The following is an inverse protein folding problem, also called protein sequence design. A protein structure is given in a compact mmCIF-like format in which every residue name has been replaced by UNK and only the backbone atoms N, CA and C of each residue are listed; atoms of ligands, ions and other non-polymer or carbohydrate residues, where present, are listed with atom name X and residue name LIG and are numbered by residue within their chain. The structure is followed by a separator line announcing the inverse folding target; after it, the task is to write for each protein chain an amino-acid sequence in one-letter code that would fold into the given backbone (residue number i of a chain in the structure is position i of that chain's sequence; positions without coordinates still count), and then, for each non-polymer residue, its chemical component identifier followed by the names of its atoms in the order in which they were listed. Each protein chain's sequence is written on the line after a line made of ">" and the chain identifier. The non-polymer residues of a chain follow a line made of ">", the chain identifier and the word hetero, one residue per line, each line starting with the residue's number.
data_IF_886892547865
#
_entry.id   IF_886892547865
#
_cell.length_a   1.000
_cell.length_b   1.000
_cell.length_c   1.000
_cell.angle_alpha   90.00
_cell.angle_beta   90.00
_cell.angle_gamma   90.00
#
_symmetry.space_group_name_H-M   'P 1'
#
loop_
_entity.id
_entity.type
_entity.pdbx_description
1 polymer ?
#
# COMPACT_ATOMS: atom_id res chain seq x y z
N UNK A 1 17.31 -5.52 1.54
CA UNK A 1 15.99 -4.50 2.50
C UNK A 1 15.70 -3.22 1.25
N UNK A 2 14.07 -3.37 1.27
CA UNK A 2 13.43 -2.22 0.46
C UNK A 2 13.51 -1.12 0.80
N UNK A 3 14.12 0.72 0.45
CA UNK A 3 13.98 1.68 0.91
C UNK A 3 12.30 2.49 0.81
N UNK A 4 11.02 1.60 0.21
CA UNK A 4 9.64 1.56 0.37
C UNK A 4 9.62 1.12 1.29
N UNK A 5 8.48 2.43 1.92
CA UNK A 5 7.69 2.14 3.64
C UNK A 5 6.49 2.25 3.18
N UNK A 6 5.35 1.11 3.46
CA UNK A 6 4.10 2.03 3.22
C UNK A 6 3.47 1.88 4.65
N UNK A 7 3.82 2.08 5.66
CA UNK A 7 3.05 2.48 7.17
C UNK A 7 1.73 3.60 6.58
N UNK A 8 2.12 4.15 6.02
CA UNK A 8 0.99 5.32 5.81
C UNK A 8 0.04 4.43 5.07
N UNK A 9 0.16 3.62 4.51
CA UNK A 9 -1.40 2.66 4.21
C UNK A 9 -1.95 2.00 4.83
N UNK A 10 -0.97 1.57 6.05
CA UNK A 10 -1.98 0.74 6.93
C UNK A 10 -2.56 1.93 7.88
N UNK A 11 -1.60 2.79 8.16
CA UNK A 11 -2.74 3.93 9.36
C UNK A 11 -3.97 4.81 8.48
N UNK A 12 -3.59 4.59 6.70
CA UNK A 12 -4.81 4.99 6.12
C UNK A 12 -6.32 3.83 6.38
N UNK A 13 -5.83 2.38 6.01
CA UNK A 13 -6.75 1.89 6.12
C UNK A 13 -7.41 2.22 7.78
N UNK A 14 -6.86 2.26 8.86
CA UNK A 14 -7.22 2.15 10.17
C UNK A 14 -8.28 3.14 10.14
N UNK A 15 -7.79 4.53 9.41
CA UNK A 15 -8.57 5.86 9.32
C UNK A 15 -9.46 5.63 8.90
N UNK A 16 -9.72 4.77 7.81
CA UNK A 16 -10.71 4.39 7.18
C UNK A 16 -12.13 3.15 7.31
N UNK A 17 -11.16 2.60 8.67
CA UNK A 17 -12.25 2.06 9.47
C UNK A 17 -12.00 0.44 8.79
N UNK A 18 -11.36 0.09 8.14
CA UNK A 18 -10.79 -1.10 7.60
C UNK A 18 -9.93 -1.87 8.44
N UNK A 19 -10.88 -2.55 9.16
CA UNK A 19 -10.12 -3.58 9.94
C UNK A 19 -9.12 -5.01 9.76
N UNK A 20 -8.99 -5.32 8.35
CA UNK A 20 -8.25 -6.34 7.71
C UNK A 20 -7.92 -5.53 6.96
N UNK A 21 -6.21 -6.00 6.86
CA UNK A 21 -5.57 -5.71 5.64
C UNK A 21 -6.35 -6.61 4.37
N UNK A 22 -6.72 -8.04 4.62
CA UNK A 22 -7.34 -9.12 3.40
C UNK A 22 -8.91 -8.20 2.75
N UNK A 23 -9.02 -7.31 3.50
CA UNK A 23 -10.26 -6.95 2.58
C UNK A 23 -9.67 -5.62 1.74
N UNK A 24 -8.48 -5.28 1.39
CA UNK A 24 -7.66 -4.37 0.54
C UNK A 24 -8.19 -5.26 -0.66
N UNK A 25 -7.61 -6.47 -0.27
CA UNK A 25 -7.60 -7.42 -1.59
C UNK A 25 -8.82 -7.16 -2.66
N UNK A 26 -10.15 -7.44 -2.31
CA UNK A 26 -11.40 -7.34 -2.41
C UNK A 26 -11.34 -5.59 -3.21
N UNK A 27 -11.13 -4.63 -2.09
CA UNK A 27 -11.86 -3.29 -2.62
C UNK A 27 -10.93 -2.91 -3.54
N UNK A 28 -9.07 -3.30 -3.88
CA UNK A 28 -8.52 -2.65 -4.46
C UNK A 28 -8.40 -3.67 -6.04
N UNK A 29 -8.94 -4.91 -5.74
CA UNK A 29 -8.54 -6.38 -6.99
C UNK A 29 -7.28 -6.28 -6.98
N UNK A 30 -6.42 -6.37 -6.00
CA UNK A 30 -5.19 -7.12 -5.53
C UNK A 30 -5.19 -8.29 -5.63
N UNK A 31 -4.21 -9.26 -6.01
CA UNK A 31 -3.68 -10.09 -5.15
C UNK A 31 -3.37 -10.12 -4.03
N UNK A 32 -3.14 -11.90 -3.55
CA UNK A 32 -2.58 -11.90 -2.07
C UNK A 32 -0.87 -12.01 -1.78
N UNK A 33 -0.51 -11.64 -3.28
CA UNK A 33 0.97 -12.35 -3.24
C UNK A 33 1.22 -10.83 -3.19
N UNK A 34 0.16 -9.30 -4.03
CA UNK A 34 0.72 -8.09 -3.95
C UNK A 34 0.66 -7.92 -2.11
N UNK A 35 -0.50 -8.14 -1.43
CA UNK A 35 -0.57 -7.74 -0.03
C UNK A 35 0.49 -8.26 1.12
N UNK A 36 1.11 -9.57 -0.05
CA UNK A 36 2.14 -10.28 0.85
C UNK A 36 3.80 -9.16 1.06
N UNK A 37 4.01 -8.81 -0.51
CA UNK A 37 4.84 -7.39 -0.65
C UNK A 37 4.61 -6.34 -0.13
N UNK A 38 3.52 -6.07 0.23
CA UNK A 38 2.84 -5.01 1.14
C UNK A 38 3.77 -5.10 2.50
N UNK A 39 3.01 -6.02 3.22
CA UNK A 39 3.44 -6.76 4.34
C UNK A 39 5.14 -6.63 4.45
N UNK A 40 5.82 -7.14 3.62
CA UNK A 40 7.21 -7.30 3.89
C UNK A 40 7.82 -5.96 3.36
N UNK A 41 7.27 -5.08 3.17
CA UNK A 41 7.76 -3.74 2.34
C UNK A 41 8.85 -4.19 1.62
N UNK A 42 8.44 -4.88 0.23
CA UNK A 42 8.55 -4.92 -1.33
C UNK A 42 8.06 -4.37 -2.05
N UNK A 43 8.78 -4.32 -3.23
CA UNK A 43 8.13 -3.35 -4.23
C UNK A 43 6.94 -3.85 -4.58
N UNK A 44 6.31 -3.38 -5.32
CA UNK A 44 4.72 -3.59 -6.19
C UNK A 44 5.14 -2.76 -7.26
N UNK A 45 4.09 -3.65 -7.84
CA UNK A 45 4.13 -2.65 -9.59
C UNK A 45 3.30 -1.07 -9.43
N UNK A 46 3.19 -0.65 -10.51
CA UNK A 46 2.85 0.86 -10.05
C UNK A 46 1.13 0.57 -10.92
N UNK A 47 1.10 -0.33 -11.19
CA UNK A 47 -0.53 -0.70 -11.80
C UNK A 47 -1.10 -1.28 -10.19
N UNK A 48 -0.90 -1.87 -9.22
CA UNK A 48 -1.21 -2.01 -8.06
C UNK A 48 -1.51 -1.01 -7.37
N UNK A 49 -0.56 0.08 -7.34
CA UNK A 49 -0.31 0.97 -6.84
C UNK A 49 -1.37 2.05 -6.65
N UNK A 50 -1.39 1.86 -7.99
CA UNK A 50 -2.58 2.77 -8.76
C UNK A 50 -4.37 2.09 -8.08
N UNK A 51 -4.32 0.85 -8.54
CA UNK A 51 -5.93 -0.14 -7.91
C UNK A 51 -5.85 0.26 -6.15
N UNK A 52 -4.75 0.20 -5.63
CA UNK A 52 -5.03 0.75 -4.00
C UNK A 52 -5.26 2.22 -3.99
N UNK A 53 -4.30 2.94 -4.78
CA UNK A 53 -5.30 4.70 -4.56
C UNK A 53 -6.24 4.89 -4.87
N UNK A 54 -7.14 4.49 -6.04
CA UNK A 54 -8.36 3.97 -6.51
C UNK A 54 -9.20 3.55 -5.41
N UNK A 55 -9.49 2.92 -4.32
CA UNK A 55 -10.17 2.20 -3.59
C UNK A 55 -10.39 2.75 -3.01
N UNK A 56 -9.10 3.32 -2.53
CA UNK A 56 -9.01 4.08 -1.42
C UNK A 56 -8.82 5.80 -1.27
N UNK A 57 -9.59 6.14 -2.45
CA UNK A 57 -9.36 7.33 -2.79
C UNK A 57 -8.54 8.83 -2.55
N UNK A 58 -7.13 8.04 -2.80
CA UNK A 58 -6.10 8.50 -2.42
C UNK A 58 -5.04 8.84 -3.42
N UNK A 59 -3.71 9.20 -3.08
CA UNK A 59 -2.73 9.21 -4.02
C UNK A 59 -1.66 8.31 -3.57
N UNK A 60 -0.65 8.18 -4.31
CA UNK A 60 0.63 7.80 -3.93
C UNK A 60 1.33 7.88 -3.18
N UNK A 61 1.44 9.73 -2.63
CA UNK A 61 2.10 10.17 -1.47
C UNK A 61 1.71 9.77 -0.31
N UNK A 62 -0.16 9.22 0.00
CA UNK A 62 -0.49 8.91 1.28
C UNK A 62 -0.56 7.58 1.44
N UNK A 63 -0.02 6.87 0.96
CA UNK A 63 -0.03 5.43 1.18
C UNK A 63 1.98 5.04 0.99
N UNK A 64 2.74 5.23 0.67
CA UNK A 64 4.14 5.34 0.53
C UNK A 64 5.01 6.20 0.53
N UNK A 65 6.19 5.78 1.16
CA UNK A 65 7.46 6.71 1.01
C UNK A 65 8.33 6.27 0.72
N UNK A 66 9.22 7.06 -0.30
CA UNK A 66 10.77 6.54 0.10
C UNK A 66 11.54 6.61 0.93
N UNK A 67 12.02 6.02 1.47
CA UNK A 67 12.69 5.77 2.92
C UNK A 67 14.65 6.52 1.86
N UNK A 68 14.95 6.72 3.20
CA UNK A 68 16.51 6.71 3.07
C UNK A 68 17.05 7.55 1.68
N UNK A 69 16.41 8.46 1.09
CA UNK A 69 16.57 9.04 0.31
C UNK A 69 18.32 10.29 0.90
N UNK A 70 19.43 9.73 -0.09
CA UNK A 70 20.86 10.54 0.36
C UNK A 70 20.94 11.19 -0.91
N UNK A 71 22.18 12.34 -0.90
CA UNK A 71 22.63 13.01 -1.62
C UNK A 71 23.52 12.46 -1.72
#
# INVERSE_FOLDING_TARGET
>A
MTDIDYRKLWKLLIDKGIKNKTELITMANISSNVLAKLNKGEYVSLESIQKICKALDCDVGDICVVNDIKE
#
